data_IF_673231517736
#
_entry.id   IF_673231517736
#
_cell.length_a   1.000
_cell.length_b   1.000
_cell.length_c   1.000
_cell.angle_alpha   90.00
_cell.angle_beta   90.00
_cell.angle_gamma   90.00
#
_symmetry.space_group_name_H-M   'P 1'
#
loop_
_entity.id
_entity.type
_entity.pdbx_description
1 polymer ?
#
# COMPACT_ATOMS: atom_id res chain seq x y z
N UNK A 1 37.29 6.25 -37.71
CA UNK A 1 36.01 6.92 -36.80
C UNK A 1 35.58 6.13 -35.89
N UNK A 2 35.77 5.50 -34.68
CA UNK A 2 34.91 4.55 -33.68
C UNK A 2 33.40 4.92 -34.00
N UNK A 3 32.33 4.07 -33.77
CA UNK A 3 30.67 4.19 -33.67
C UNK A 3 31.26 4.26 -32.15
N UNK A 4 30.24 5.04 -31.51
CA UNK A 4 29.89 4.59 -29.96
C UNK A 4 29.42 3.46 -29.56
N UNK A 5 29.93 2.54 -28.93
CA UNK A 5 29.68 1.56 -28.34
C UNK A 5 28.67 1.59 -26.62
N UNK A 6 27.25 2.04 -27.51
CA UNK A 6 26.74 2.16 -26.55
C UNK A 6 26.48 0.97 -25.93
N UNK A 7 27.01 0.94 -24.64
CA UNK A 7 26.63 0.40 -23.63
C UNK A 7 25.30 0.98 -22.95
N UNK A 8 24.29 -0.30 -23.54
CA UNK A 8 22.87 -0.30 -22.91
C UNK A 8 23.49 -1.16 -21.36
N UNK A 9 24.40 -0.08 -20.71
CA UNK A 9 24.11 0.60 -18.98
C UNK A 9 22.15 -0.55 -18.96
N UNK A 10 22.90 -2.01 -18.49
CA UNK A 10 21.86 -2.98 -18.31
C UNK A 10 20.68 -2.22 -17.17
N UNK A 11 20.07 -1.66 -17.20
CA UNK A 11 18.99 -1.27 -16.83
C UNK A 11 18.16 -2.12 -16.30
N UNK A 12 18.52 -2.34 -15.20
CA UNK A 12 18.28 -3.92 -14.43
C UNK A 12 16.76 -3.16 -14.38
N UNK A 13 15.32 -4.26 -14.94
CA UNK A 13 13.79 -3.82 -15.10
C UNK A 13 13.73 -4.06 -13.13
N UNK A 14 13.01 -2.85 -12.98
CA UNK A 14 12.83 -2.64 -11.85
C UNK A 14 12.02 -4.14 -10.85
N UNK A 15 13.17 -4.85 -10.38
CA UNK A 15 12.48 -6.14 -9.05
C UNK A 15 11.74 -5.59 -8.18
N UNK A 16 11.05 -6.96 -7.55
CA UNK A 16 10.30 -6.36 -6.43
C UNK A 16 11.25 -6.11 -4.99
N UNK A 17 12.50 -7.08 -5.30
CA UNK A 17 13.78 -7.02 -4.33
C UNK A 17 14.39 -5.52 -4.42
N UNK A 18 14.37 -4.98 -5.99
CA UNK A 18 15.18 -3.68 -5.77
C UNK A 18 14.43 -2.25 -5.37
N UNK A 19 12.86 -2.66 -5.30
CA UNK A 19 12.18 -1.70 -4.87
C UNK A 19 11.79 -1.61 -3.69
N UNK A 20 11.75 -2.91 -2.97
CA UNK A 20 11.42 -2.97 -1.59
C UNK A 20 12.00 -3.96 -0.97
N UNK A 21 13.40 -3.62 -0.71
CA UNK A 21 14.63 -4.78 -0.21
C UNK A 21 14.15 -5.29 1.41
N UNK A 22 13.51 -4.11 1.81
CA UNK A 22 13.41 -4.14 3.59
C UNK A 22 12.36 -5.29 3.61
N UNK A 23 11.42 -5.22 2.87
CA UNK A 23 10.14 -6.52 3.04
C UNK A 23 10.46 -7.76 2.21
N UNK A 24 11.89 -8.35 1.85
CA UNK A 24 12.37 -9.55 2.24
C UNK A 24 13.14 -10.06 2.95
N UNK A 25 13.41 -9.38 3.64
CA UNK A 25 14.07 -9.78 4.95
C UNK A 25 12.67 -9.85 6.17
N UNK A 26 12.11 -9.34 6.49
CA UNK A 26 10.98 -8.46 7.19
C UNK A 26 9.83 -9.73 7.13
N UNK A 27 9.66 -11.07 7.56
CA UNK A 27 8.70 -11.91 7.43
C UNK A 27 8.02 -11.59 8.94
N UNK A 28 7.20 -12.03 8.95
CA UNK A 28 6.46 -12.18 10.70
C UNK A 28 5.30 -13.59 10.77
N UNK A 29 5.35 -13.81 11.97
CA UNK A 29 4.64 -15.13 12.22
C UNK A 29 3.04 -14.90 11.99
N UNK A 30 2.65 -16.00 11.41
CA UNK A 30 0.90 -16.00 11.74
C UNK A 30 0.12 -15.66 12.64
N UNK A 31 -0.73 -14.52 12.15
CA UNK A 31 -1.10 -14.23 13.45
C UNK A 31 -0.77 -12.94 14.09
N UNK A 32 0.58 -12.78 14.15
CA UNK A 32 1.23 -11.35 14.47
C UNK A 32 0.49 -9.71 13.73
N UNK A 33 0.43 -9.30 15.02
CA UNK A 33 -0.34 -7.40 14.20
C UNK A 33 0.24 -6.98 12.93
N UNK A 34 1.25 -7.11 12.58
CA UNK A 34 1.78 -6.58 11.49
C UNK A 34 1.92 -7.66 10.26
N UNK A 35 1.16 -8.84 10.42
CA UNK A 35 0.89 -9.50 9.18
C UNK A 35 -0.24 -9.10 8.18
N UNK A 36 0.32 -9.41 7.19
CA UNK A 36 -0.56 -8.73 6.08
C UNK A 36 -1.37 -9.62 5.86
N UNK A 37 -2.10 -10.80 6.27
CA UNK A 37 -3.24 -11.69 6.29
C UNK A 37 -3.81 -11.58 7.38
N UNK A 38 -3.62 -10.50 8.09
CA UNK A 38 -4.13 -10.31 9.71
C UNK A 38 -5.44 -9.30 9.57
N UNK A 39 -6.36 -9.34 10.62
CA UNK A 39 -7.34 -8.66 10.58
C UNK A 39 -6.99 -7.10 10.78
N UNK A 40 -5.51 -6.48 11.47
CA UNK A 40 -5.28 -5.23 11.19
C UNK A 40 -5.16 -4.74 9.96
N UNK A 41 -4.53 -5.61 8.75
CA UNK A 41 -4.09 -5.23 7.67
C UNK A 41 -5.86 -5.39 7.05
N UNK A 42 -6.46 -6.45 7.13
CA UNK A 42 -7.84 -6.12 6.99
C UNK A 42 -8.51 -4.75 6.93
N UNK A 43 -8.67 -4.56 8.15
CA UNK A 43 -9.49 -3.54 8.55
C UNK A 43 -8.84 -2.20 7.53
N UNK A 44 -7.91 -1.90 7.47
CA UNK A 44 -6.65 -0.98 7.08
C UNK A 44 -7.65 -0.94 5.42
N UNK A 45 -6.89 -2.07 4.79
CA UNK A 45 -7.41 -2.23 3.20
C UNK A 45 -9.28 -2.09 3.37
N UNK A 46 -10.38 -2.26 4.01
CA UNK A 46 -11.42 -1.68 4.16
C UNK A 46 -11.77 -0.54 4.56
N UNK A 47 -11.40 0.03 5.02
CA UNK A 47 -11.18 1.89 5.71
C UNK A 47 -10.55 2.47 4.32
N UNK A 48 -9.61 1.95 3.79
CA UNK A 48 -9.56 2.85 2.45
C UNK A 48 -10.34 2.41 1.38
N UNK A 49 -10.95 1.41 1.29
CA UNK A 49 -11.97 1.18 0.23
C UNK A 49 -13.22 2.18 0.45
N UNK A 50 -13.54 2.08 1.83
CA UNK A 50 -14.50 2.81 2.34
C UNK A 50 -14.94 4.09 2.00
N UNK A 51 -13.26 4.40 2.11
CA UNK A 51 -12.90 5.82 1.65
C UNK A 51 -13.19 6.27 0.62
N UNK A 52 -12.48 5.24 -0.49
CA UNK A 52 -12.63 6.05 -1.67
C UNK A 52 -13.87 5.65 -2.04
N UNK A 53 -15.05 4.86 -1.93
CA UNK A 53 -16.40 4.80 -2.13
C UNK A 53 -16.99 6.06 -1.87
N UNK A 54 -16.81 6.36 -0.45
CA UNK A 54 -17.42 8.16 -0.21
C UNK A 54 -17.15 9.07 -1.59
N UNK A 55 -15.95 8.99 -2.85
CA UNK A 55 -15.81 9.95 -2.87
C UNK A 55 -17.18 9.88 -4.62
N UNK A 56 -17.47 8.57 -4.75
CA UNK A 56 -18.81 8.46 -5.60
C UNK A 56 -20.29 8.70 -4.76
N UNK A 57 -20.27 8.96 -3.25
CA UNK A 57 -21.27 9.46 -2.46
C UNK A 57 -21.82 10.77 -3.11
N UNK A 58 -23.66 10.84 -3.07
CA UNK A 58 -24.30 12.20 -2.79
C UNK A 58 -23.67 12.94 -1.97
N UNK A 59 -23.66 14.19 -2.48
CA UNK A 59 -23.45 15.38 -1.17
C UNK A 59 -24.27 15.42 0.18
N UNK A 60 -25.13 14.61 0.20
CA UNK A 60 -26.29 13.95 1.62
C UNK A 60 -25.64 13.06 2.58
N UNK A 61 -24.46 12.27 1.64
CA UNK A 61 -24.11 11.30 2.21
C UNK A 61 -22.82 12.08 3.78
N UNK A 62 -23.23 10.76 4.76
CA UNK A 62 -22.49 11.02 6.10
C UNK A 62 -21.05 10.71 5.87
N UNK A 63 -19.72 10.85 5.61
CA UNK A 63 -18.76 10.20 5.48
C UNK A 63 -18.06 9.86 6.65
N UNK A 64 -17.44 8.94 6.38
CA UNK A 64 -16.97 7.87 7.50
C UNK A 64 -15.65 8.75 8.76
N UNK A 65 -15.09 9.41 8.17
CA UNK A 65 -14.29 10.08 9.42
C UNK A 65 -15.37 11.20 9.80
N UNK A 66 -16.59 11.95 9.23
CA UNK A 66 -17.69 12.74 10.34
C UNK A 66 -18.22 11.71 11.47
N UNK A 67 -18.87 10.40 10.80
CA UNK A 67 -19.48 9.97 11.70
C UNK A 67 -18.75 9.00 12.83
N UNK A 68 -17.45 8.33 12.54
CA UNK A 68 -16.87 7.55 13.40
C UNK A 68 -15.28 8.08 13.19
N UNK A 69 -14.85 9.46 13.82
CA UNK A 69 -13.23 9.87 14.04
C UNK A 69 -12.50 9.25 14.52
N UNK A 70 -13.03 8.78 15.63
CA UNK A 70 -12.06 7.92 15.84
C UNK A 70 -11.48 6.42 15.19
N UNK A 71 -12.20 6.38 14.32
CA UNK A 71 -11.57 5.79 13.47
C UNK A 71 -10.65 6.30 12.65
N UNK A 72 -9.80 7.37 12.29
CA UNK A 72 -8.86 8.15 11.37
C UNK A 72 -7.59 8.17 12.81
N UNK A 73 -8.26 8.20 14.36
CA UNK A 73 -6.71 7.94 14.88
C UNK A 73 -6.45 6.71 15.15
N UNK A 74 -7.12 5.95 15.22
CA UNK A 74 -6.60 3.97 15.20
C UNK A 74 -5.90 3.37 13.90
N UNK A 75 -5.62 4.43 12.88
CA UNK A 75 -5.16 3.91 11.40
C UNK A 75 -4.27 4.71 11.30
#
# INVERSE_FOLDING_TARGET
MALPSASLEKSSSPTYASLFPENLAHTTSSGALDSNDGPLAYLSDLYQRAIKLEIMADNKAIKLGVRRPALGDLL
#
